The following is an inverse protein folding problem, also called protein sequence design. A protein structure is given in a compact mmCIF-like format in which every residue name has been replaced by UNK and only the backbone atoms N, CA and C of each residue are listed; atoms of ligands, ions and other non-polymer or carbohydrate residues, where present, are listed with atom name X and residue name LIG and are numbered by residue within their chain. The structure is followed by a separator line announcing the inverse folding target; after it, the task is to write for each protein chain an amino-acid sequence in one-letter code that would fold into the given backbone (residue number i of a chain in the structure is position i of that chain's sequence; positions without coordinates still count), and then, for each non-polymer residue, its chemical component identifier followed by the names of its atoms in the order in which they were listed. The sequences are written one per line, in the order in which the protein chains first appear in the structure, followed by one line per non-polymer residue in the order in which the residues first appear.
data_IF_716249354658
#
_entry.id   IF_716249354658
#
_cell.length_a   1.000
_cell.length_b   1.000
_cell.length_c   1.000
_cell.angle_alpha   90.00
_cell.angle_beta   90.00
_cell.angle_gamma   90.00
#
_symmetry.space_group_name_H-M   'P 1'
#
loop_
_entity.id
_entity.type
_entity.pdbx_description
1 polymer ?
2 branched ?
3 non-polymer ?
4 non-polymer ?
5 water ?
#
# COMPACT_ATOMS: atom_id res chain seq x y z
N UNK A 1 -14.59 25.70 -9.85
CA UNK A 1 -13.54 24.97 -10.65
C UNK A 1 -14.26 23.89 -11.48
N UNK A 2 -14.56 24.19 -12.75
CA UNK A 2 -15.55 23.36 -13.51
C UNK A 2 -15.03 22.00 -13.98
N UNK A 3 -15.92 21.02 -13.93
CA UNK A 3 -15.64 19.65 -14.32
C UNK A 3 -17.00 19.04 -14.72
N UNK A 4 -17.01 17.89 -15.40
CA UNK A 4 -18.26 17.25 -15.75
C UNK A 4 -19.14 17.02 -14.51
N UNK A 5 -20.44 17.23 -14.70
CA UNK A 5 -21.38 16.90 -13.68
C UNK A 5 -21.44 15.33 -13.49
N UNK A 6 -21.47 14.88 -12.22
CA UNK A 6 -21.75 13.43 -12.07
C UNK A 6 -23.14 13.04 -12.64
N UNK A 7 -23.20 11.80 -13.10
CA UNK A 7 -24.39 11.23 -13.78
C UNK A 7 -24.98 10.21 -12.83
N UNK A 8 -26.06 10.61 -12.13
CA UNK A 8 -26.64 9.74 -11.11
C UNK A 8 -27.16 8.37 -11.64
N UNK A 9 -27.62 8.41 -12.91
CA UNK A 9 -28.25 7.21 -13.49
C UNK A 9 -27.28 6.49 -14.43
N UNK A 10 -25.97 6.69 -14.24
CA UNK A 10 -24.97 5.93 -14.99
C UNK A 10 -23.94 5.36 -14.03
N UNK A 11 -23.84 4.03 -13.95
CA UNK A 11 -22.79 3.44 -13.12
C UNK A 11 -21.39 3.83 -13.54
N UNK A 12 -20.51 4.06 -12.53
CA UNK A 12 -19.09 4.25 -12.85
C UNK A 12 -18.49 3.06 -13.54
N UNK A 13 -18.85 1.89 -13.11
CA UNK A 13 -18.31 0.71 -13.72
C UNK A 13 -19.42 -0.34 -13.78
N UNK A 14 -19.50 -1.04 -14.90
CA UNK A 14 -20.41 -2.20 -14.93
C UNK A 14 -19.81 -3.56 -14.78
N UNK A 15 -18.48 -3.59 -14.59
CA UNK A 15 -17.75 -4.84 -14.57
C UNK A 15 -17.06 -5.17 -13.29
N UNK A 16 -17.05 -4.17 -12.35
CA UNK A 16 -16.38 -4.43 -11.08
C UNK A 16 -17.20 -3.80 -9.93
N UNK A 17 -16.87 -4.32 -8.72
CA UNK A 17 -17.44 -3.77 -7.42
C UNK A 17 -16.65 -2.48 -7.15
N UNK A 18 -17.33 -1.36 -6.93
CA UNK A 18 -16.58 -0.05 -6.68
C UNK A 18 -16.82 0.48 -5.26
N UNK A 19 -17.60 -0.22 -4.45
CA UNK A 19 -17.73 0.12 -2.99
C UNK A 19 -17.86 -1.18 -2.22
N UNK A 20 -17.16 -1.27 -1.08
CA UNK A 20 -17.27 -2.47 -0.29
C UNK A 20 -18.64 -2.55 0.49
N UNK A 21 -19.00 -3.69 1.08
CA UNK A 21 -20.32 -3.68 1.79
C UNK A 21 -20.30 -2.85 3.05
N UNK A 22 -19.11 -2.36 3.47
CA UNK A 22 -19.11 -1.39 4.61
C UNK A 22 -18.84 0.00 4.10
N UNK A 23 -19.16 0.24 2.81
CA UNK A 23 -19.20 1.61 2.22
C UNK A 23 -17.80 2.25 2.13
N UNK A 24 -16.79 1.44 1.95
CA UNK A 24 -15.46 1.98 1.56
C UNK A 24 -15.33 1.92 0.05
N UNK A 25 -14.96 3.04 -0.57
CA UNK A 25 -14.67 3.01 -2.02
C UNK A 25 -13.55 2.03 -2.37
N UNK A 26 -13.76 1.30 -3.48
CA UNK A 26 -12.73 0.45 -4.05
C UNK A 26 -12.27 1.29 -5.30
N UNK A 27 -10.95 1.66 -5.35
CA UNK A 27 -10.51 2.70 -6.23
C UNK A 27 -10.04 2.09 -7.57
N UNK A 28 -10.90 2.29 -8.58
CA UNK A 28 -10.59 1.89 -9.97
C UNK A 28 -10.64 3.10 -10.86
N UNK A 29 -10.01 2.97 -12.03
CA UNK A 29 -10.15 4.03 -13.00
C UNK A 29 -11.60 4.24 -13.43
N UNK A 30 -12.00 5.51 -13.46
CA UNK A 30 -13.38 5.92 -13.83
C UNK A 30 -14.26 6.10 -12.60
N UNK A 31 -13.66 5.93 -11.40
CA UNK A 31 -14.46 6.14 -10.19
C UNK A 31 -14.13 7.43 -9.53
N UNK A 32 -13.05 8.10 -9.96
CA UNK A 32 -12.71 9.41 -9.36
C UNK A 32 -12.36 10.44 -10.44
N UNK A 33 -12.62 11.69 -10.07
CA UNK A 33 -12.15 12.83 -10.80
C UNK A 33 -11.01 13.46 -10.02
N UNK A 34 -9.82 13.21 -10.52
CA UNK A 34 -8.60 13.66 -9.78
C UNK A 34 -8.52 15.14 -9.64
N UNK A 35 -9.10 15.96 -10.57
CA UNK A 35 -9.07 17.35 -10.33
C UNK A 35 -9.82 17.79 -9.06
N UNK A 36 -10.94 17.13 -8.75
CA UNK A 36 -11.64 17.50 -7.50
C UNK A 36 -10.79 17.07 -6.30
N UNK A 37 -10.25 15.86 -6.37
CA UNK A 37 -9.47 15.34 -5.21
C UNK A 37 -8.19 16.16 -5.01
N UNK A 38 -7.51 16.48 -6.12
CA UNK A 38 -6.30 17.29 -5.96
C UNK A 38 -6.59 18.59 -5.24
N UNK A 39 -7.64 19.27 -5.65
CA UNK A 39 -8.02 20.45 -4.89
C UNK A 39 -8.29 20.24 -3.40
N UNK A 40 -9.05 19.21 -3.08
CA UNK A 40 -9.34 18.97 -1.64
C UNK A 40 -8.05 18.80 -0.93
N UNK A 41 -7.18 17.92 -1.46
CA UNK A 41 -5.92 17.63 -0.72
C UNK A 41 -4.92 18.74 -0.69
N UNK A 42 -4.78 19.53 -1.77
CA UNK A 42 -3.87 20.69 -1.75
C UNK A 42 -4.38 21.76 -0.77
N UNK A 43 -5.70 21.84 -0.59
CA UNK A 43 -6.22 22.86 0.40
C UNK A 43 -5.74 22.54 1.79
N UNK A 44 -5.45 21.26 2.11
CA UNK A 44 -4.94 20.89 3.41
C UNK A 44 -3.39 20.80 3.39
N UNK A 45 -2.73 21.21 2.31
CA UNK A 45 -1.26 21.09 2.20
C UNK A 45 -0.77 19.70 2.55
N UNK A 46 -1.46 18.73 1.99
CA UNK A 46 -1.23 17.28 2.33
C UNK A 46 0.17 16.82 2.09
N UNK A 47 0.79 16.16 3.10
CA UNK A 47 2.17 15.68 2.92
C UNK A 47 2.10 14.18 3.04
N UNK A 48 2.67 13.50 2.02
CA UNK A 48 2.60 12.05 1.99
C UNK A 48 4.02 11.49 2.24
N UNK A 49 4.18 10.64 3.22
CA UNK A 49 5.46 9.90 3.37
C UNK A 49 5.39 8.52 2.72
N UNK A 50 6.43 8.19 2.00
CA UNK A 50 6.48 6.89 1.29
C UNK A 50 7.61 6.10 1.83
N UNK A 51 7.32 4.97 2.48
CA UNK A 51 8.42 4.09 2.99
C UNK A 51 8.70 3.00 2.02
N UNK A 52 9.96 2.63 1.92
CA UNK A 52 10.38 1.54 1.05
C UNK A 52 11.63 0.94 1.65
N UNK A 53 11.68 -0.39 1.62
CA UNK A 53 12.86 -1.17 2.07
C UNK A 53 13.72 -1.61 0.92
N UNK A 54 15.02 -1.44 1.05
CA UNK A 54 15.93 -1.91 -0.08
C UNK A 54 17.16 -2.48 0.60
N UNK A 55 17.03 -3.73 0.96
CA UNK A 55 18.03 -4.39 1.85
C UNK A 55 18.69 -5.46 0.98
N UNK A 56 20.01 -5.64 1.19
CA UNK A 56 20.82 -6.53 0.36
C UNK A 56 20.70 -6.20 -1.17
N UNK A 57 20.39 -7.18 -2.03
CA UNK A 57 20.51 -6.98 -3.44
C UNK A 57 19.39 -6.06 -3.94
N UNK A 58 18.40 -5.85 -3.05
CA UNK A 58 17.22 -5.05 -3.52
C UNK A 58 17.54 -3.58 -3.61
N UNK A 59 18.75 -3.13 -3.21
CA UNK A 59 19.10 -1.75 -3.44
C UNK A 59 19.18 -1.48 -5.00
N UNK A 60 19.33 -2.50 -5.82
CA UNK A 60 19.40 -2.35 -7.27
C UNK A 60 18.08 -1.87 -7.84
N UNK A 61 16.98 -2.08 -7.09
CA UNK A 61 15.68 -1.66 -7.64
C UNK A 61 15.38 -0.19 -7.35
N UNK A 62 16.18 0.46 -6.56
CA UNK A 62 15.81 1.88 -6.14
C UNK A 62 15.80 2.85 -7.29
N UNK A 63 16.74 2.76 -8.22
CA UNK A 63 16.83 3.74 -9.30
C UNK A 63 15.54 3.84 -10.09
N UNK A 64 15.11 2.74 -10.63
CA UNK A 64 13.82 2.83 -11.38
C UNK A 64 12.60 3.18 -10.48
N UNK A 65 12.56 2.65 -9.25
CA UNK A 65 11.45 2.86 -8.35
C UNK A 65 11.39 4.39 -8.16
N UNK A 66 12.53 5.03 -7.83
CA UNK A 66 12.44 6.52 -7.51
C UNK A 66 12.25 7.37 -8.76
N UNK A 67 12.86 6.98 -9.92
CA UNK A 67 12.66 7.72 -11.17
C UNK A 67 11.21 7.66 -11.59
N UNK A 68 10.58 6.50 -11.48
CA UNK A 68 9.21 6.43 -11.93
C UNK A 68 8.28 7.03 -10.85
N UNK A 69 8.60 6.92 -9.56
CA UNK A 69 7.77 7.59 -8.53
C UNK A 69 7.72 9.10 -8.80
N UNK A 70 8.85 9.67 -9.26
CA UNK A 70 8.88 11.13 -9.58
C UNK A 70 8.00 11.44 -10.77
N UNK A 71 7.78 10.48 -11.70
CA UNK A 71 6.87 10.80 -12.77
C UNK A 71 5.42 10.60 -12.43
N UNK A 72 5.08 9.75 -11.46
CA UNK A 72 3.69 9.28 -11.32
C UNK A 72 3.07 9.32 -9.93
N UNK A 73 3.90 9.44 -8.85
CA UNK A 73 3.38 9.33 -7.50
C UNK A 73 3.14 10.69 -6.83
N UNK A 74 1.89 11.02 -6.62
CA UNK A 74 1.53 12.22 -5.81
C UNK A 74 2.15 13.49 -6.47
N UNK A 75 2.25 13.61 -7.83
CA UNK A 75 2.90 14.76 -8.39
C UNK A 75 2.00 15.98 -8.12
N UNK A 76 2.68 16.97 -7.60
CA UNK A 76 2.03 18.24 -7.16
C UNK A 76 1.82 18.41 -5.71
N UNK A 77 1.96 17.31 -5.00
CA UNK A 77 1.72 17.24 -3.52
C UNK A 77 3.07 17.12 -2.85
N UNK A 78 3.09 17.40 -1.56
CA UNK A 78 4.35 17.28 -0.80
C UNK A 78 4.63 15.79 -0.54
N UNK A 79 5.86 15.35 -0.86
CA UNK A 79 6.22 13.92 -0.69
C UNK A 79 7.57 13.83 0.03
N UNK A 80 7.66 12.87 0.95
CA UNK A 80 8.97 12.57 1.59
C UNK A 80 9.13 11.07 1.48
N UNK A 81 10.20 10.68 0.80
CA UNK A 81 10.59 9.29 0.72
C UNK A 81 11.43 8.92 1.90
N UNK A 82 11.15 7.74 2.49
CA UNK A 82 12.02 7.24 3.61
C UNK A 82 12.51 5.88 3.10
N UNK A 83 13.82 5.79 2.80
CA UNK A 83 14.43 4.59 2.24
C UNK A 83 15.15 3.87 3.36
N UNK A 84 14.64 2.70 3.72
CA UNK A 84 15.28 1.88 4.78
C UNK A 84 16.26 0.90 4.12
N UNK A 85 17.55 0.98 4.48
CA UNK A 85 18.52 0.18 3.75
C UNK A 85 19.67 -0.21 4.63
N UNK A 86 20.31 -1.34 4.28
CA UNK A 86 21.57 -1.70 4.99
C UNK A 86 22.76 -1.10 4.23
N UNK A 87 22.55 -0.41 3.10
CA UNK A 87 23.62 0.13 2.28
C UNK A 87 23.32 1.61 1.91
N UNK A 88 23.47 2.52 2.86
CA UNK A 88 22.99 3.87 2.60
C UNK A 88 23.79 4.52 1.46
N UNK A 89 25.06 4.20 1.44
CA UNK A 89 25.85 4.71 0.40
C UNK A 89 25.50 4.31 -1.03
N UNK A 90 24.76 3.20 -1.25
CA UNK A 90 24.26 2.66 -2.52
C UNK A 90 22.92 3.23 -3.02
N UNK A 91 22.34 4.13 -2.24
CA UNK A 91 21.10 4.72 -2.65
C UNK A 91 21.39 5.70 -3.80
N UNK A 92 20.75 5.55 -4.97
CA UNK A 92 21.06 6.44 -6.10
C UNK A 92 20.54 7.89 -5.90
N UNK A 93 21.34 8.84 -6.37
CA UNK A 93 20.99 10.24 -6.16
C UNK A 93 20.05 10.55 -7.32
N UNK A 94 18.74 10.44 -7.13
CA UNK A 94 17.80 10.71 -8.15
C UNK A 94 17.28 12.15 -7.96
N UNK A 95 17.13 12.81 -9.07
CA UNK A 95 16.69 14.26 -9.01
C UNK A 95 15.18 14.32 -8.75
N UNK A 96 14.85 15.18 -7.79
CA UNK A 96 13.48 15.18 -7.29
C UNK A 96 12.80 16.52 -7.68
N UNK A 97 11.48 16.45 -7.89
CA UNK A 97 10.73 17.70 -8.18
C UNK A 97 10.58 18.53 -6.93
N UNK A 98 10.16 19.78 -7.13
CA UNK A 98 9.95 20.67 -5.99
C UNK A 98 8.95 20.13 -4.93
N UNK A 99 9.23 20.39 -3.64
CA UNK A 99 8.31 19.85 -2.62
C UNK A 99 8.49 18.36 -2.21
N UNK A 100 9.56 17.79 -2.66
CA UNK A 100 9.77 16.34 -2.49
C UNK A 100 11.18 16.16 -1.93
N UNK A 101 11.28 15.29 -0.94
CA UNK A 101 12.54 15.12 -0.22
C UNK A 101 12.73 13.62 -0.02
N UNK A 102 14.00 13.27 0.17
CA UNK A 102 14.27 11.85 0.45
C UNK A 102 15.23 11.72 1.63
N UNK A 103 14.97 10.77 2.53
CA UNK A 103 15.84 10.50 3.69
C UNK A 103 16.20 9.02 3.59
N UNK A 104 17.42 8.72 4.00
CA UNK A 104 17.91 7.35 4.12
C UNK A 104 18.00 6.96 5.60
N UNK A 105 17.40 5.85 5.94
CA UNK A 105 17.39 5.37 7.32
C UNK A 105 18.10 4.05 7.29
N UNK A 106 19.23 3.96 7.99
CA UNK A 106 19.98 2.68 7.95
C UNK A 106 19.40 1.63 8.88
N UNK A 107 19.28 0.40 8.37
CA UNK A 107 18.68 -0.72 9.10
C UNK A 107 19.84 -1.61 9.48
N UNK A 108 19.70 -2.28 10.63
CA UNK A 108 20.58 -3.42 11.06
C UNK A 108 20.19 -4.73 10.36
N UNK A 115 11.52 -12.70 12.44
CA UNK A 115 12.96 -12.90 12.66
C UNK A 115 13.65 -11.66 11.97
N UNK A 116 13.97 -11.74 10.66
CA UNK A 116 13.90 -10.57 9.71
C UNK A 116 12.49 -10.52 9.01
N UNK A 117 11.75 -11.61 9.08
CA UNK A 117 10.31 -11.59 8.74
C UNK A 117 9.56 -10.43 9.49
N UNK A 118 10.00 -10.08 10.70
CA UNK A 118 9.35 -8.98 11.44
C UNK A 118 9.85 -7.59 11.14
N UNK A 119 10.96 -7.46 10.37
CA UNK A 119 11.62 -6.19 10.21
C UNK A 119 10.68 -5.10 9.66
N UNK A 120 9.87 -5.39 8.63
CA UNK A 120 9.12 -4.27 8.02
C UNK A 120 8.14 -3.66 9.05
N UNK A 121 7.36 -4.53 9.70
CA UNK A 121 6.33 -4.01 10.68
C UNK A 121 6.99 -3.41 11.91
N UNK A 122 8.06 -4.04 12.39
CA UNK A 122 8.87 -3.48 13.51
C UNK A 122 9.43 -2.05 13.18
N UNK A 123 10.08 -1.94 12.02
CA UNK A 123 10.71 -0.71 11.59
C UNK A 123 9.69 0.37 11.27
N UNK A 124 8.62 -0.01 10.61
CA UNK A 124 7.64 1.09 10.33
C UNK A 124 6.95 1.55 11.59
N UNK A 125 6.67 0.60 12.46
CA UNK A 125 6.08 0.91 13.78
C UNK A 125 6.95 1.91 14.54
N UNK A 126 8.23 1.58 14.66
CA UNK A 126 9.21 2.50 15.48
C UNK A 126 9.25 3.89 14.79
N UNK A 127 9.45 3.86 13.45
CA UNK A 127 9.61 5.10 12.69
C UNK A 127 8.36 5.98 12.73
N UNK A 128 7.18 5.33 12.64
CA UNK A 128 5.87 6.02 12.51
C UNK A 128 5.55 6.79 13.79
N UNK A 129 6.26 6.41 14.88
CA UNK A 129 6.03 7.07 16.22
C UNK A 129 6.97 8.25 16.46
N UNK A 130 7.91 8.50 15.55
CA UNK A 130 8.93 9.57 15.72
C UNK A 130 8.33 10.98 15.51
N UNK A 131 8.81 11.92 16.32
CA UNK A 131 8.28 13.31 16.32
C UNK A 131 8.60 14.06 14.99
N UNK A 132 9.66 13.66 14.31
CA UNK A 132 10.04 14.31 13.00
C UNK A 132 8.98 14.00 11.91
N UNK A 133 8.08 13.04 12.17
CA UNK A 133 6.90 12.92 11.27
C UNK A 133 5.80 13.93 11.56
N UNK A 134 5.98 14.91 12.48
CA UNK A 134 4.85 15.81 12.80
C UNK A 134 4.18 16.46 11.57
N UNK A 135 4.95 16.67 10.52
CA UNK A 135 4.41 17.35 9.34
C UNK A 135 3.73 16.39 8.37
N UNK A 136 4.00 15.10 8.47
CA UNK A 136 3.52 14.12 7.45
C UNK A 136 2.11 13.73 7.82
N UNK A 137 1.19 13.73 6.84
CA UNK A 137 -0.23 13.46 7.09
C UNK A 137 -0.59 11.95 6.89
N UNK A 138 -0.03 11.37 5.83
CA UNK A 138 -0.25 9.97 5.48
C UNK A 138 1.03 9.27 5.21
N UNK A 139 1.02 8.00 5.59
CA UNK A 139 2.13 7.10 5.31
C UNK A 139 1.71 6.00 4.37
N UNK A 140 2.55 5.71 3.37
CA UNK A 140 2.27 4.67 2.41
C UNK A 140 3.48 3.78 2.35
N UNK A 141 3.26 2.46 2.40
CA UNK A 141 4.33 1.50 2.47
C UNK A 141 4.26 0.60 1.29
N UNK A 142 5.33 0.56 0.49
CA UNK A 142 5.35 -0.25 -0.77
C UNK A 142 6.62 -1.03 -0.92
N UNK A 143 6.50 -2.12 -1.65
CA UNK A 143 7.67 -2.87 -2.16
C UNK A 143 8.54 -2.06 -3.13
N UNK A 144 9.83 -2.37 -3.17
CA UNK A 144 10.79 -1.61 -3.98
C UNK A 144 10.98 -2.20 -5.43
N UNK A 145 10.70 -3.51 -5.52
CA UNK A 145 10.95 -4.17 -6.80
C UNK A 145 9.75 -4.01 -7.73
N UNK A 146 9.49 -2.77 -8.04
CA UNK A 146 8.24 -2.33 -8.66
C UNK A 146 8.58 -1.06 -9.43
N UNK A 147 7.71 -0.68 -10.37
CA UNK A 147 7.90 0.57 -11.04
C UNK A 147 6.53 1.20 -11.23
N UNK A 148 6.47 2.51 -11.13
CA UNK A 148 5.24 3.17 -11.51
C UNK A 148 5.15 3.39 -13.02
N UNK A 149 3.98 3.09 -13.57
CA UNK A 149 3.71 3.29 -15.06
C UNK A 149 2.59 4.24 -15.31
N UNK A 150 1.88 4.64 -14.24
CA UNK A 150 0.78 5.55 -14.50
C UNK A 150 0.43 6.22 -13.16
N UNK A 151 -0.57 7.09 -13.19
CA UNK A 151 -0.86 7.91 -12.02
C UNK A 151 -1.17 7.09 -10.73
N UNK A 152 -0.47 7.45 -9.60
CA UNK A 152 -0.86 6.98 -8.29
C UNK A 152 -0.88 8.24 -7.46
N UNK A 153 -2.09 8.65 -7.04
CA UNK A 153 -2.25 9.99 -6.48
C UNK A 153 -3.15 10.02 -5.27
N UNK A 154 -3.67 11.23 -4.96
CA UNK A 154 -4.34 11.34 -3.68
C UNK A 154 -5.67 10.62 -3.55
N UNK A 155 -6.16 10.11 -4.67
CA UNK A 155 -7.33 9.17 -4.60
C UNK A 155 -7.21 7.98 -3.65
N UNK A 156 -5.94 7.59 -3.36
CA UNK A 156 -5.70 6.49 -2.45
C UNK A 156 -5.75 6.90 -1.00
N UNK A 157 -5.63 8.18 -0.76
CA UNK A 157 -5.49 8.59 0.65
C UNK A 157 -6.79 8.58 1.46
N UNK A 158 -6.69 8.19 2.74
CA UNK A 158 -7.84 7.84 3.56
C UNK A 158 -7.24 7.41 4.93
N UNK A 159 -8.11 7.27 5.96
CA UNK A 159 -7.48 6.81 7.21
C UNK A 159 -6.72 5.49 7.14
N UNK A 160 -7.24 4.51 6.38
CA UNK A 160 -6.60 3.22 6.41
C UNK A 160 -6.92 2.55 5.05
N UNK A 161 -5.90 2.11 4.32
CA UNK A 161 -6.23 1.38 3.04
C UNK A 161 -5.34 0.13 2.90
N UNK A 162 -5.91 -0.86 2.24
CA UNK A 162 -5.10 -1.99 1.74
C UNK A 162 -5.39 -2.12 0.26
N UNK A 163 -4.76 -3.08 -0.36
CA UNK A 163 -4.71 -3.22 -1.82
C UNK A 163 -5.03 -4.67 -2.13
N UNK A 164 -5.95 -4.80 -3.07
CA UNK A 164 -6.25 -6.20 -3.50
C UNK A 164 -5.09 -6.90 -4.20
N UNK A 165 -4.74 -8.09 -3.65
CA UNK A 165 -3.67 -8.87 -4.20
C UNK A 165 -4.06 -9.26 -5.67
N UNK A 166 -3.11 -9.06 -6.60
CA UNK A 166 -3.52 -9.26 -8.02
C UNK A 166 -3.75 -10.74 -8.40
N UNK A 167 -3.24 -11.65 -7.58
CA UNK A 167 -3.48 -13.13 -7.87
C UNK A 167 -4.81 -13.63 -7.31
N UNK A 168 -5.52 -12.83 -6.49
CA UNK A 168 -6.64 -13.38 -5.72
C UNK A 168 -7.90 -12.57 -5.81
N UNK A 169 -7.94 -11.48 -6.63
CA UNK A 169 -9.11 -10.59 -6.58
C UNK A 169 -10.36 -11.33 -7.06
N UNK A 170 -10.18 -12.31 -7.95
CA UNK A 170 -11.30 -13.09 -8.48
C UNK A 170 -11.53 -14.36 -7.69
N UNK A 171 -10.80 -14.59 -6.61
CA UNK A 171 -10.90 -15.86 -5.87
C UNK A 171 -12.00 -15.89 -4.80
N UNK A 172 -12.58 -17.07 -4.49
CA UNK A 172 -13.47 -17.13 -3.34
C UNK A 172 -12.60 -17.25 -2.07
N UNK A 173 -13.15 -16.89 -0.90
CA UNK A 173 -12.37 -16.74 0.33
C UNK A 173 -11.71 -18.03 0.77
N UNK A 174 -12.30 -19.19 0.44
CA UNK A 174 -11.66 -20.43 0.89
C UNK A 174 -10.38 -20.66 0.11
N UNK A 175 -10.24 -20.05 -1.07
CA UNK A 175 -8.98 -20.17 -1.81
C UNK A 175 -7.92 -19.18 -1.26
N UNK A 176 -8.35 -18.20 -0.44
CA UNK A 176 -7.33 -17.21 0.03
C UNK A 176 -6.31 -17.92 0.91
N UNK A 177 -5.05 -17.53 0.74
CA UNK A 177 -3.95 -18.14 1.52
C UNK A 177 -3.80 -17.40 2.86
N UNK A 178 -4.92 -17.18 3.57
CA UNK A 178 -4.83 -16.77 4.96
C UNK A 178 -4.11 -17.79 5.84
N UNK A 179 -3.61 -17.34 6.95
CA UNK A 179 -3.11 -18.26 8.00
C UNK A 179 -4.34 -19.03 8.51
N UNK A 180 -4.26 -20.38 8.45
CA UNK A 180 -5.42 -21.22 8.82
C UNK A 180 -5.24 -22.02 10.13
N UNK A 181 -4.07 -21.94 10.73
CA UNK A 181 -3.82 -22.59 12.05
C UNK A 181 -4.30 -21.70 13.20
N UNK A 182 -5.25 -22.18 14.02
CA UNK A 182 -5.74 -21.52 15.23
C UNK A 182 -4.64 -21.12 16.25
N UNK A 183 -3.46 -21.72 16.17
CA UNK A 183 -2.40 -21.39 17.12
C UNK A 183 -1.68 -20.10 16.77
N UNK A 184 -1.88 -19.59 15.53
CA UNK A 184 -1.28 -18.33 15.12
C UNK A 184 -2.25 -17.14 15.38
N UNK A 185 -1.64 -16.02 15.75
CA UNK A 185 -2.37 -14.76 15.99
C UNK A 185 -2.98 -14.29 14.64
N UNK A 186 -2.43 -14.76 13.52
CA UNK A 186 -2.97 -14.37 12.17
C UNK A 186 -4.15 -15.21 11.70
N UNK A 187 -4.63 -16.17 12.52
CA UNK A 187 -5.62 -17.13 12.07
C UNK A 187 -6.94 -16.47 11.60
N UNK A 188 -7.42 -16.87 10.44
CA UNK A 188 -8.75 -16.53 9.94
C UNK A 188 -9.50 -17.80 9.53
N UNK A 189 -10.70 -18.03 10.13
CA UNK A 189 -11.54 -19.20 9.78
C UNK A 189 -11.84 -19.25 8.31
N UNK A 190 -12.03 -20.46 7.81
CA UNK A 190 -12.45 -20.70 6.45
C UNK A 190 -13.73 -19.95 6.02
N UNK A 191 -14.64 -19.61 6.95
CA UNK A 191 -15.86 -18.93 6.57
C UNK A 191 -15.82 -17.39 6.77
N UNK A 192 -14.62 -16.88 6.97
CA UNK A 192 -14.48 -15.44 7.19
C UNK A 192 -13.51 -14.82 6.16
N UNK A 193 -13.59 -13.48 5.97
CA UNK A 193 -12.63 -12.83 5.06
C UNK A 193 -13.43 -12.03 4.06
N UNK A 194 -13.04 -10.76 3.87
CA UNK A 194 -13.61 -10.00 2.81
C UNK A 194 -12.78 -10.08 1.53
N UNK A 195 -11.48 -9.75 1.65
CA UNK A 195 -10.58 -9.76 0.47
C UNK A 195 -9.29 -10.31 0.93
N UNK A 196 -8.44 -10.63 -0.04
CA UNK A 196 -7.03 -10.94 0.27
C UNK A 196 -6.16 -9.73 -0.17
N UNK A 197 -5.66 -9.03 0.88
CA UNK A 197 -4.80 -7.85 0.62
C UNK A 197 -3.33 -8.31 0.52
N UNK A 198 -2.60 -7.61 -0.34
CA UNK A 198 -1.16 -7.84 -0.53
C UNK A 198 -0.35 -6.99 0.42
N UNK A 199 0.72 -7.55 0.97
CA UNK A 199 1.59 -6.79 1.90
C UNK A 199 2.41 -5.72 1.21
N UNK A 200 2.30 -5.61 -0.11
CA UNK A 200 3.27 -4.77 -0.92
C UNK A 200 2.79 -3.31 -1.16
N UNK A 201 1.56 -3.00 -0.64
CA UNK A 201 1.04 -1.64 -0.78
C UNK A 201 -0.07 -1.47 0.26
N UNK A 202 0.24 -0.73 1.36
CA UNK A 202 -0.81 -0.45 2.29
C UNK A 202 -0.47 0.95 2.88
N UNK A 203 -1.38 1.54 3.60
CA UNK A 203 -1.04 2.88 4.19
C UNK A 203 -2.27 3.48 4.82
N UNK A 204 -2.18 4.78 5.13
CA UNK A 204 -3.25 5.46 5.80
C UNK A 204 -2.74 6.67 6.46
N UNK A 205 -3.53 7.23 7.40
CA UNK A 205 -2.98 8.39 8.16
C UNK A 205 -1.84 7.89 9.02
N UNK A 206 -1.00 8.83 9.47
CA UNK A 206 0.11 8.34 10.37
C UNK A 206 -0.43 7.53 11.59
N UNK A 207 -1.47 8.02 12.25
CA UNK A 207 -2.03 7.31 13.40
C UNK A 207 -2.52 5.93 13.08
N UNK A 208 -3.25 5.76 11.94
CA UNK A 208 -3.73 4.41 11.52
C UNK A 208 -2.59 3.50 11.13
N UNK A 209 -1.54 4.05 10.53
CA UNK A 209 -0.34 3.20 10.15
C UNK A 209 0.40 2.86 11.46
N UNK A 210 0.50 3.78 12.40
CA UNK A 210 1.11 3.43 13.75
C UNK A 210 0.34 2.24 14.31
N UNK A 211 -0.96 2.28 14.25
CA UNK A 211 -1.79 1.25 14.93
C UNK A 211 -1.67 -0.10 14.21
N UNK A 212 -1.66 -0.07 12.87
CA UNK A 212 -1.66 -1.31 12.10
C UNK A 212 -0.28 -1.96 12.33
N UNK A 213 0.79 -1.19 12.24
CA UNK A 213 2.17 -1.81 12.23
C UNK A 213 2.49 -2.28 13.66
N UNK A 214 2.08 -1.51 14.64
CA UNK A 214 2.15 -2.04 16.03
C UNK A 214 1.39 -3.29 16.23
N UNK A 215 0.16 -3.39 15.80
CA UNK A 215 -0.62 -4.57 16.06
C UNK A 215 0.04 -5.77 15.36
N UNK A 216 0.46 -5.57 14.11
CA UNK A 216 1.08 -6.65 13.33
C UNK A 216 2.41 -7.07 13.97
N UNK A 217 3.25 -6.12 14.33
CA UNK A 217 4.57 -6.47 14.99
C UNK A 217 4.28 -7.26 16.32
N UNK A 218 3.34 -6.76 17.14
CA UNK A 218 3.03 -7.42 18.43
C UNK A 218 2.47 -8.82 18.19
N UNK A 219 1.62 -9.04 17.18
CA UNK A 219 1.07 -10.36 16.82
C UNK A 219 2.21 -11.28 16.41
N UNK A 220 3.13 -10.75 15.62
CA UNK A 220 4.26 -11.56 15.09
C UNK A 220 5.14 -11.96 16.24
N UNK A 221 5.34 -11.08 17.21
CA UNK A 221 6.20 -11.43 18.38
C UNK A 221 5.52 -12.53 19.24
N UNK A 222 4.22 -12.49 19.34
CA UNK A 222 3.50 -13.55 20.06
C UNK A 222 3.68 -14.83 19.33
N UNK A 223 3.50 -14.86 18.01
CA UNK A 223 3.67 -16.11 17.27
C UNK A 223 5.09 -16.65 17.42
N UNK A 224 6.12 -15.79 17.38
CA UNK A 224 7.53 -16.20 17.56
C UNK A 224 7.73 -16.84 18.94
N UNK A 225 7.26 -16.19 20.00
CA UNK A 225 7.30 -16.78 21.35
C UNK A 225 6.70 -18.17 21.41
N UNK A 226 5.65 -18.43 20.61
CA UNK A 226 4.95 -19.71 20.50
C UNK A 226 5.51 -20.70 19.45
N UNK A 227 6.65 -20.38 18.83
CA UNK A 227 7.19 -21.26 17.77
C UNK A 227 6.40 -21.46 16.49
N UNK A 228 5.68 -20.39 16.04
CA UNK A 228 4.88 -20.50 14.83
C UNK A 228 5.20 -19.24 13.97
N UNK A 229 5.33 -19.52 12.70
CA UNK A 229 5.51 -18.46 11.70
C UNK A 229 4.33 -18.54 10.77
N UNK A 230 3.57 -17.43 10.69
CA UNK A 230 2.44 -17.43 9.78
C UNK A 230 2.84 -17.70 8.33
N UNK A 231 1.95 -18.40 7.67
CA UNK A 231 2.16 -18.88 6.29
C UNK A 231 2.77 -17.88 5.30
N UNK A 232 2.26 -16.64 5.30
CA UNK A 232 2.81 -15.56 4.48
C UNK A 232 3.24 -14.38 5.35
N UNK A 233 3.77 -14.70 6.53
CA UNK A 233 4.61 -13.76 7.29
C UNK A 233 3.79 -12.48 7.55
N UNK A 234 4.38 -11.30 7.32
CA UNK A 234 3.61 -10.12 7.73
C UNK A 234 2.34 -9.90 6.89
N UNK A 235 2.26 -10.46 5.66
CA UNK A 235 0.99 -10.35 4.90
C UNK A 235 -0.12 -11.10 5.60
N UNK A 236 0.19 -12.22 6.27
CA UNK A 236 -0.86 -12.94 6.97
C UNK A 236 -1.45 -12.08 8.10
N UNK A 237 -0.59 -11.37 8.79
CA UNK A 237 -0.99 -10.52 9.93
C UNK A 237 -1.66 -9.23 9.40
N UNK A 238 -1.19 -8.74 8.23
CA UNK A 238 -1.94 -7.64 7.58
C UNK A 238 -3.38 -7.99 7.29
N UNK A 239 -3.60 -9.19 6.73
CA UNK A 239 -4.93 -9.63 6.43
C UNK A 239 -5.81 -9.85 7.67
N UNK A 240 -5.25 -10.39 8.76
CA UNK A 240 -6.07 -10.51 9.99
C UNK A 240 -6.40 -9.13 10.53
N UNK A 241 -5.41 -8.21 10.52
CA UNK A 241 -5.68 -6.82 10.94
C UNK A 241 -6.80 -6.14 10.15
N UNK A 242 -6.72 -6.27 8.81
CA UNK A 242 -7.71 -5.52 8.00
C UNK A 242 -9.03 -6.22 8.00
N UNK A 243 -9.07 -7.50 8.40
CA UNK A 243 -10.36 -8.16 8.60
C UNK A 243 -11.10 -7.55 9.76
N UNK A 244 -10.35 -7.33 10.84
CA UNK A 244 -10.92 -6.85 12.12
C UNK A 244 -11.05 -5.31 12.19
N UNK A 245 -10.23 -4.60 11.40
CA UNK A 245 -10.25 -3.13 11.35
C UNK A 245 -10.38 -2.79 9.88
N UNK A 246 -11.62 -2.62 9.43
CA UNK A 246 -11.78 -2.65 7.99
C UNK A 246 -11.26 -1.34 7.36
N UNK A 247 -10.62 -1.42 6.18
CA UNK A 247 -10.03 -0.22 5.63
C UNK A 247 -11.12 0.74 5.10
N UNK A 248 -10.78 2.01 5.05
CA UNK A 248 -11.75 3.06 4.62
C UNK A 248 -11.66 3.30 3.14
N UNK A 249 -10.63 2.74 2.49
CA UNK A 249 -10.59 2.60 0.98
C UNK A 249 -9.89 1.31 0.75
N UNK A 250 -10.25 0.67 -0.37
CA UNK A 250 -9.53 -0.50 -0.87
C UNK A 250 -9.00 -0.11 -2.26
N UNK A 251 -7.71 -0.38 -2.49
CA UNK A 251 -7.14 -0.08 -3.86
C UNK A 251 -7.32 -1.31 -4.74
N UNK A 252 -7.77 -1.06 -5.95
CA UNK A 252 -7.90 -2.24 -6.89
C UNK A 252 -6.54 -2.68 -7.35
N UNK A 253 -6.46 -3.85 -8.03
CA UNK A 253 -5.15 -4.33 -8.48
C UNK A 253 -4.48 -3.46 -9.59
N UNK A 254 -5.10 -2.37 -10.08
CA UNK A 254 -4.38 -1.37 -10.92
C UNK A 254 -3.12 -0.90 -10.16
N UNK A 255 -3.30 -0.87 -8.83
CA UNK A 255 -2.23 -0.33 -7.94
C UNK A 255 -1.17 -1.32 -7.53
N UNK A 256 -1.34 -2.63 -7.89
CA UNK A 256 -0.30 -3.61 -7.53
C UNK A 256 -0.48 -4.78 -8.53
N UNK A 257 0.32 -4.70 -9.58
CA UNK A 257 0.04 -5.64 -10.70
C UNK A 257 1.35 -6.33 -11.11
N UNK A 258 1.28 -7.49 -11.78
CA UNK A 258 2.46 -8.16 -12.32
C UNK A 258 2.04 -8.51 -13.73
N UNK A 259 2.51 -7.72 -14.69
CA UNK A 259 2.08 -7.89 -16.08
C UNK A 259 2.68 -9.17 -16.70
N UNK A 260 3.92 -9.48 -16.35
CA UNK A 260 4.55 -10.74 -16.89
C UNK A 260 3.68 -11.93 -16.45
N UNK A 261 3.25 -11.95 -15.16
CA UNK A 261 2.47 -13.08 -14.66
C UNK A 261 1.03 -13.08 -15.17
N UNK A 262 0.39 -11.93 -15.23
CA UNK A 262 -1.01 -11.89 -15.35
C UNK A 262 -1.50 -11.04 -16.56
N UNK A 263 -0.63 -10.45 -17.38
CA UNK A 263 -1.08 -9.80 -18.64
C UNK A 263 -1.78 -8.50 -18.33
N UNK A 264 -2.78 -8.15 -19.13
CA UNK A 264 -3.49 -6.84 -19.04
C UNK A 264 -4.93 -7.20 -19.27
N UNK A 265 -5.59 -7.69 -18.24
CA UNK A 265 -6.97 -8.25 -18.42
C UNK A 265 -7.98 -7.15 -18.59
N UNK A 266 -9.18 -7.54 -19.06
CA UNK A 266 -10.13 -6.52 -19.45
C UNK A 266 -10.59 -5.52 -18.31
N UNK A 267 -10.62 -6.03 -17.11
CA UNK A 267 -11.11 -5.16 -15.99
C UNK A 267 -10.02 -4.10 -15.62
N UNK A 268 -8.76 -4.31 -16.03
CA UNK A 268 -7.78 -3.21 -15.81
C UNK A 268 -7.67 -2.20 -16.87
N UNK A 269 -8.16 -1.01 -16.58
CA UNK A 269 -8.06 0.08 -17.51
C UNK A 269 -6.68 0.77 -17.53
N UNK A 270 -5.99 0.68 -16.38
CA UNK A 270 -4.67 1.27 -16.24
C UNK A 270 -3.86 0.29 -15.43
N UNK A 271 -2.56 0.21 -15.74
CA UNK A 271 -1.64 -0.57 -14.89
C UNK A 271 -0.74 0.48 -14.24
N UNK A 272 -0.93 0.75 -12.94
CA UNK A 272 -0.28 1.96 -12.36
C UNK A 272 1.04 1.66 -11.67
N UNK A 273 1.16 0.50 -11.08
CA UNK A 273 2.39 0.20 -10.23
C UNK A 273 2.57 -1.32 -10.34
N UNK A 274 3.68 -1.70 -10.98
CA UNK A 274 3.75 -3.07 -11.46
C UNK A 274 5.09 -3.67 -11.00
N UNK A 275 5.07 -5.00 -10.90
CA UNK A 275 6.29 -5.71 -10.57
C UNK A 275 7.39 -5.64 -11.62
N UNK A 276 8.63 -5.51 -11.15
CA UNK A 276 9.79 -5.62 -12.01
C UNK A 276 10.23 -7.10 -11.99
N UNK A 277 10.48 -7.64 -13.18
CA UNK A 277 10.82 -9.09 -13.31
C UNK A 277 12.06 -9.64 -12.59
N UNK A 278 12.17 -10.99 -12.60
CA UNK A 278 13.35 -11.84 -12.14
C UNK A 278 13.99 -11.51 -10.77
X LIG B 1 1.99 -14.75 -4.37
X LIG B 1 1.45 -14.56 -5.68
X LIG B 1 2.97 -13.60 -4.06
X LIG B 1 4.01 -13.70 -5.04
X LIG B 1 3.54 -13.76 -2.64
X LIG B 1 2.40 -13.80 -1.60
X LIG B 1 1.71 -12.54 -1.67
X LIG B 1 1.44 -14.97 -2.00
X LIG B 1 0.98 -14.79 -3.36
X LIG B 1 0.18 -15.21 -1.14
X LIG B 1 -0.40 -16.46 -1.58
X LIG B 1 0.79 -15.82 -6.10
X LIG B 1 1.35 -16.18 -7.52
X LIG B 1 2.83 -16.55 -7.45
X LIG B 1 3.40 -16.84 -8.86
X LIG B 1 4.92 -17.01 -8.83
X LIG B 1 5.39 -17.55 -10.19
X LIG B 2 4.58 -12.41 -5.46
X LIG B 2 5.83 -12.61 -6.34
X LIG B 2 5.40 -13.13 -7.72
X LIG B 2 4.31 -12.23 -8.32
X LIG B 2 3.11 -12.11 -7.34
X LIG B 2 1.94 -11.23 -7.84
X LIG B 2 6.76 -13.50 -5.71
X LIG B 2 6.54 -13.18 -8.61
X LIG B 2 4.82 -10.91 -8.59
X LIG B 2 3.59 -11.56 -6.10
X LIG C 1 -15.64 10.02 -13.46
X LIG C 1 -15.92 9.58 -12.14
X LIG C 1 -17.03 8.77 -11.89
X LIG C 1 -17.86 8.37 -12.95
X LIG C 1 -17.59 8.80 -14.26
X LIG C 1 -16.50 9.62 -14.52
X LIG C 1 -15.20 9.92 -11.20
X LIG C 1 -18.80 7.63 -12.67
X LIG C 1 -14.46 10.87 -13.69
X LIG C 1 -13.67 10.40 -14.91
X LIG C 1 -12.81 9.30 -14.55
X LIG C 1 -12.93 11.69 -15.31
X LIG C 1 -13.96 12.79 -14.99
X LIG C 1 -14.84 12.24 -13.93
X LIG C 1 -11.79 11.95 -14.47
X LIG C 1 -14.80 13.11 -16.24
X LIG C 1 -15.65 12.02 -16.55
X LIG C 1 -16.28 11.91 -18.02
X LIG C 1 -16.80 10.40 -18.18
X LIG C 1 -17.33 12.93 -18.27
X LIG C 1 -15.00 12.01 -19.04
X LIG C 1 -14.92 12.95 -20.32
X LIG C 1 -15.80 12.19 -21.49
X LIG C 1 -13.38 12.90 -20.83
X LIG C 1 -15.37 14.36 -20.12
X LIG D 1 13.15 -6.79 0.60
X LIG D 1 14.46 -6.27 0.60
X LIG D 1 15.54 -7.14 0.53
X LIG D 1 15.32 -8.53 0.47
X LIG D 1 14.02 -9.07 0.46
X LIG D 1 12.93 -8.18 0.54
X LIG D 1 14.65 -5.04 0.64
X LIG D 1 16.31 -9.27 0.42
X LIG D 1 12.04 -5.81 0.68
X LIG D 1 11.76 -5.16 -0.69
X LIG D 1 11.20 -3.84 -0.50
X LIG D 1 10.67 -6.07 -1.22
X LIG D 1 9.86 -6.27 0.05
X LIG D 1 10.84 -6.49 1.10
X LIG D 1 9.87 -5.36 -2.15
X LIG D 1 8.95 -7.50 -0.03
X LIG D 1 9.73 -8.63 -0.37
X LIG D 1 9.39 -9.52 -1.69
X LIG D 1 9.18 -8.48 -2.88
X LIG D 1 10.49 -10.52 -1.91
X LIG D 1 8.04 -10.26 -1.23
X LIG D 1 6.62 -9.99 -1.90
X LIG D 1 6.03 -8.45 -1.61
X LIG D 1 5.85 -11.13 -2.35
X LIG E 1 4.99 -11.25 0.02
X LIG E 1 4.20 -10.93 1.32
X LIG E 1 5.16 -10.96 2.54
X LIG E 1 5.93 -12.30 2.63
X LIG E 1 6.58 -12.62 1.27
X LIG E 1 7.16 -14.06 1.20
X LIG E 1 5.98 -10.18 -0.41
X LIG E 1 3.60 -9.62 1.19
X LIG E 1 4.46 -10.79 3.78
X LIG E 1 5.06 -13.35 3.00
X LIG E 1 5.64 -12.53 0.19
X LIG E 1 8.09 -14.12 0.10
#
# INVERSE_FOLDING_TARGET
MVYPQPKVLTPSRKDVLVVTPWLAPIVWEGTFNIDILNEQFRLQNTTIGLTVFAIKKYVAFLKLFLETAEKHFMVGHRVHYYVFTDQPAAVPRVTLGTGRQLSVLEVGAYKRWQDVSMRRMEMISDFSERRFLSEVDYLVSVDVDMEFRDHVGVEILTPLFGTLHPSFYGSSREAFTYERRPQSQAYIPKDEGDFYYMGAFFGGSVQEVQRLTRACHQAMMVDQANGIEAVWHDESHLNKYLLRHKPTKVLSPEYLWDQQLLGWPAVLRKLRFTAVPKNHQAVRNPE
BHG C1 O1 C2 O2 C3 C4 O4 C5 O5 C6 O6 C1' C2' C3' C4' C5' C6'
FUC C1 C2 C3 C4 C5 C6 O2 O3 O4 O5
UDP N1 C2 N3 C4 C5 C6 O2 O4 C1' C2' O2' C3' C4' O4' O3' C5' O5' PA O1A O2A O3A PB O1B O2B O3B
UDP N1 C2 N3 C4 C5 C6 O2 O4 C1' C2' O2' C3' C4' O4' O3' C5' O5' PA O1A O2A O3A PB O2B O3B
GAL C1 C2 C3 C4 C5 C6 O1 O2 O3 O4 O5 O6
#
